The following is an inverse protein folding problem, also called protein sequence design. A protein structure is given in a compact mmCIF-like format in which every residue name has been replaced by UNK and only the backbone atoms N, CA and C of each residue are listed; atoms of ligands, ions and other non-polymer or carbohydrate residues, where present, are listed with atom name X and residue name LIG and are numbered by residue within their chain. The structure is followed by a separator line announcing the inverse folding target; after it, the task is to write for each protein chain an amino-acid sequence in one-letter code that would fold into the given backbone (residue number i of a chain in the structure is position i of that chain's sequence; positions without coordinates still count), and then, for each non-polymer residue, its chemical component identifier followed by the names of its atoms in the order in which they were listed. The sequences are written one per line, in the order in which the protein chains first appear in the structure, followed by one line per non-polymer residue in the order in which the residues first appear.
data_IF_349648949099
#
_entry.id   IF_349648949099
#
_cell.length_a   1.000
_cell.length_b   1.000
_cell.length_c   1.000
_cell.angle_alpha   90.00
_cell.angle_beta   90.00
_cell.angle_gamma   90.00
#
_symmetry.space_group_name_H-M   'P 1'
#
loop_
_entity.id
_entity.type
_entity.pdbx_description
1 polymer ?
#
# COMPACT_ATOMS: atom_id res chain seq x y z
N UNK A 1 1.96 -10.72 -2.06
CA UNK A 1 1.08 -9.63 -1.02
C UNK A 1 1.93 -8.25 -1.09
N UNK A 2 1.43 -7.09 -0.51
CA UNK A 2 2.09 -6.01 -0.27
C UNK A 2 1.86 -5.56 1.33
N UNK A 3 3.11 -5.02 1.52
CA UNK A 3 3.12 -5.17 3.00
C UNK A 3 3.61 -5.85 3.79
N UNK A 4 3.88 -6.92 3.95
CA UNK A 4 4.15 -7.79 4.73
C UNK A 4 4.55 -7.88 6.26
N UNK A 5 4.64 -8.28 7.10
CA UNK A 5 5.81 -7.62 8.36
C UNK A 5 7.34 -7.65 8.43
N UNK A 6 7.78 -7.29 8.72
CA UNK A 6 9.23 -7.05 8.85
C UNK A 6 9.20 -6.42 7.84
N UNK A 7 8.97 -6.16 6.41
CA UNK A 7 9.66 -5.52 5.20
C UNK A 7 9.34 -3.92 5.21
N UNK A 8 10.25 -3.28 4.90
CA UNK A 8 9.92 -1.66 4.29
C UNK A 8 8.72 -1.51 3.11
N UNK A 9 8.62 -0.49 3.06
CA UNK A 9 7.86 0.00 2.09
C UNK A 9 8.42 -0.25 1.05
N UNK A 10 9.67 0.09 0.64
CA UNK A 10 10.67 0.04 -0.15
C UNK A 10 11.04 -1.27 -0.76
N UNK A 11 10.79 -2.37 -0.11
CA UNK A 11 11.37 -3.74 0.13
C UNK A 11 9.86 -4.11 -0.12
N UNK A 12 9.12 -4.32 0.27
CA UNK A 12 7.67 -4.89 -0.38
C UNK A 12 7.02 -4.81 -1.45
N UNK A 13 7.76 -3.14 -1.79
CA UNK A 13 7.35 -2.86 -3.59
C UNK A 13 8.01 -3.72 -4.47
N UNK A 14 9.18 -3.71 -4.19
CA UNK A 14 10.19 -4.53 -4.95
C UNK A 14 10.07 -6.13 -5.10
N UNK A 15 9.73 -6.72 -3.65
CA UNK A 15 9.57 -8.24 -3.54
C UNK A 15 7.90 -8.26 -4.24
N UNK A 16 6.54 -7.76 -4.12
CA UNK A 16 6.07 -7.74 -4.97
C UNK A 16 5.49 -8.05 -6.08
N UNK A 17 7.03 -6.76 -6.68
CA UNK A 17 7.45 -6.49 -8.37
C UNK A 17 7.56 -7.78 -8.94
N UNK A 18 8.89 -8.58 -7.92
CA UNK A 18 9.45 -9.55 -8.38
C UNK A 18 8.54 -10.51 -8.51
N UNK A 19 7.63 -11.11 -7.54
CA UNK A 19 7.23 -11.99 -7.16
C UNK A 19 6.10 -11.88 -8.25
N UNK A 20 5.88 -10.89 -8.70
CA UNK A 20 4.93 -10.51 -9.93
C UNK A 20 5.39 -10.75 -11.32
N UNK A 21 6.44 -10.95 -11.25
CA UNK A 21 6.92 -10.97 -12.78
C UNK A 21 7.77 -12.87 -12.74
N UNK A 22 7.68 -13.61 -11.69
CA UNK A 22 8.09 -14.43 -11.56
C UNK A 22 6.85 -15.43 -11.91
N UNK A 23 5.71 -15.00 -11.52
CA UNK A 23 3.98 -16.07 -11.60
C UNK A 23 3.82 -15.52 -12.44
N UNK A 24 3.91 -14.62 -13.24
CA UNK A 24 3.46 -13.70 -14.74
C UNK A 24 3.19 -15.55 -15.66
N UNK A 25 4.56 -16.08 -16.10
CA UNK A 25 4.26 -17.43 -16.51
C UNK A 25 3.16 -18.27 -16.40
N UNK A 26 3.23 -18.83 -15.16
CA UNK A 26 1.89 -19.64 -14.64
C UNK A 26 0.92 -19.32 -13.97
N UNK A 27 -0.04 -18.18 -14.46
CA UNK A 27 -1.08 -17.44 -13.75
C UNK A 27 -1.84 -16.92 -15.11
N UNK A 28 -3.11 -16.76 -15.14
CA UNK A 28 -3.93 -15.88 -15.84
C UNK A 28 -4.13 -14.11 -15.36
N UNK A 29 -3.85 -14.39 -13.79
CA UNK A 29 -3.92 -13.19 -13.47
C UNK A 29 -3.40 -13.12 -12.10
N UNK A 30 -3.01 -11.35 -11.65
CA UNK A 30 -2.46 -11.71 -10.29
C UNK A 30 -3.37 -10.49 -9.43
N UNK A 31 -3.57 -10.85 -8.21
CA UNK A 31 -4.40 -9.80 -7.03
C UNK A 31 -3.11 -9.60 -6.29
N UNK A 32 -2.95 -7.93 -6.73
CA UNK A 32 -1.55 -7.44 -5.28
C UNK A 32 -2.90 -7.13 -4.24
N UNK A 33 -2.44 -7.72 -2.75
CA UNK A 33 -3.07 -7.66 -1.67
C UNK A 33 -2.36 -7.00 -0.72
N UNK A 34 -2.63 -5.83 -0.67
CA UNK A 34 -2.15 -5.10 0.82
C UNK A 34 -2.12 -5.65 1.86
N UNK A 35 -1.72 -5.36 2.94
CA UNK A 35 -2.02 -5.81 4.47
C UNK A 35 -2.51 -5.10 4.84
N UNK A 36 -4.03 -5.42 5.59
CA UNK A 36 -4.42 -4.80 6.77
C UNK A 36 -4.49 -5.37 8.05
N UNK A 37 -4.45 -4.54 9.19
CA UNK A 37 -4.65 -4.82 10.75
C UNK A 37 -5.38 -5.62 11.29
N UNK A 38 -5.48 -6.74 11.46
CA UNK A 38 -6.74 -8.01 11.95
C UNK A 38 -6.51 -8.04 13.50
N UNK A 39 -7.77 -8.82 14.15
CA UNK A 39 -7.02 -8.80 15.74
C UNK A 39 -6.44 -9.98 15.85
N UNK A 40 -6.10 -10.14 16.83
CA UNK A 40 -5.08 -11.38 17.30
C UNK A 40 -3.98 -11.81 15.72
N UNK A 41 -3.48 -10.70 15.38
CA UNK A 41 -2.63 -10.82 14.22
C UNK A 41 -1.12 -10.30 14.80
N UNK A 42 -0.31 -10.82 14.10
CA UNK A 42 1.66 -10.39 14.70
C UNK A 42 1.52 -9.06 14.08
N UNK A 43 0.93 -8.85 13.09
CA UNK A 43 0.24 -7.61 12.58
C UNK A 43 -0.27 -6.02 13.34
N UNK A 44 -0.99 -6.77 14.02
CA UNK A 44 -1.71 -6.08 15.38
C UNK A 44 -0.57 -5.55 16.11
N UNK A 45 0.04 -6.52 16.91
CA UNK A 45 1.01 -6.08 17.73
C UNK A 45 2.00 -5.11 17.24
N UNK A 46 2.90 -5.50 16.06
CA UNK A 46 3.48 -4.81 15.95
C UNK A 46 2.98 -2.99 15.37
N UNK A 47 1.92 -2.92 14.90
CA UNK A 47 0.93 -1.86 14.68
C UNK A 47 0.38 -1.18 16.18
N UNK A 48 -0.12 -2.11 17.09
CA UNK A 48 -0.03 -0.98 18.51
C UNK A 48 1.37 -0.82 19.02
N UNK A 49 2.68 -1.27 19.19
CA UNK A 49 3.74 -0.64 19.42
C UNK A 49 4.51 0.22 18.30
N UNK A 50 3.82 0.97 17.55
CA UNK A 50 4.02 1.53 16.50
C UNK A 50 5.18 1.14 15.78
N UNK A 51 5.61 -0.17 15.57
CA UNK A 51 7.08 -1.15 15.19
C UNK A 51 6.30 -1.43 13.65
N UNK A 52 5.05 -1.18 13.23
CA UNK A 52 4.58 -1.05 11.62
C UNK A 52 3.68 -0.43 11.59
N UNK A 53 3.28 -0.03 10.14
CA UNK A 53 2.56 0.58 10.22
C UNK A 53 1.99 0.39 8.31
N UNK A 54 0.56 0.48 7.96
CA UNK A 54 -0.36 0.28 7.14
C UNK A 54 0.34 0.28 5.44
N UNK A 55 0.18 -0.60 4.66
CA UNK A 55 1.02 0.15 3.09
C UNK A 55 0.00 1.42 2.51
N UNK A 56 1.41 2.34 2.04
CA UNK A 56 0.49 3.18 1.03
C UNK A 56 -0.30 2.74 -0.04
N UNK A 57 -1.19 3.74 -0.52
CA UNK A 57 -2.06 3.41 -1.53
C UNK A 57 -1.07 3.76 -2.72
N UNK A 58 0.10 4.91 -2.22
CA UNK A 58 0.68 4.65 -3.74
C UNK A 58 1.58 3.97 -3.96
N UNK A 59 2.14 2.66 -2.65
CA UNK A 59 2.82 1.78 -2.92
C UNK A 59 1.89 0.49 -3.81
N UNK A 60 0.21 0.35 -3.70
CA UNK A 60 0.31 0.13 -4.12
C UNK A 60 0.49 0.61 -6.22
N UNK A 61 0.01 1.59 -6.23
CA UNK A 61 -0.15 1.98 -7.12
C UNK A 61 1.39 1.59 -8.24
N UNK A 62 2.37 2.34 -7.26
CA UNK A 62 4.33 1.69 -7.77
C UNK A 62 3.93 0.50 -8.00
N UNK A 63 3.47 -0.82 -7.27
CA UNK A 63 3.25 -1.73 -7.97
C UNK A 63 3.27 -2.32 -9.04
N UNK A 64 1.60 -1.81 -9.02
CA UNK A 64 0.45 -1.86 -10.34
C UNK A 64 1.34 -1.27 -11.70
N UNK A 65 1.71 0.06 -11.63
CA UNK A 65 2.44 0.61 -12.74
C UNK A 65 3.82 -0.43 -13.03
N UNK A 66 4.61 -0.29 -12.18
CA UNK A 66 5.56 -1.83 -12.52
C UNK A 66 5.43 -2.79 -13.06
N UNK A 67 4.08 -3.32 -12.83
CA UNK A 67 3.52 -4.35 -13.57
C UNK A 67 2.77 -4.45 -14.75
N UNK A 68 2.88 -2.79 -15.50
CA UNK A 68 1.61 -2.45 -16.14
C UNK A 68 1.86 -3.64 -17.64
N UNK A 69 3.00 -4.03 -18.05
CA UNK A 69 3.76 -4.42 -19.45
C UNK A 69 3.39 -5.86 -19.31
N UNK A 70 3.12 -6.45 -18.21
CA UNK A 70 3.31 -7.79 -18.06
C UNK A 70 2.44 -8.64 -19.31
N UNK A 71 2.49 -10.07 -19.27
CA UNK A 71 1.21 -10.11 -20.50
C UNK A 71 0.19 -10.94 -19.76
N UNK A 72 0.07 -10.25 -18.40
CA UNK A 72 -1.16 -11.17 -17.61
C UNK A 72 -1.50 -9.97 -17.21
N UNK A 73 -3.36 -9.83 -16.19
CA UNK A 73 -3.60 -8.53 -15.86
C UNK A 73 -2.95 -8.86 -14.10
N UNK A 74 -2.89 -7.51 -13.54
CA UNK A 74 -2.51 -7.40 -12.38
C UNK A 74 -3.24 -6.31 -12.04
N UNK A 75 -3.99 -6.63 -10.61
CA UNK A 75 -4.83 -5.31 -10.08
C UNK A 75 -4.89 -5.77 -8.45
N UNK A 76 -5.65 -4.84 -7.56
CA UNK A 76 -5.46 -4.78 -6.58
C UNK A 76 -6.88 -4.30 -5.90
N UNK A 77 -7.56 -4.82 -5.12
CA UNK A 77 -9.13 -4.08 -3.96
C UNK A 77 -8.32 -4.27 -3.15
N UNK A 78 -8.11 -3.13 -2.37
CA UNK A 78 -7.51 -2.95 -1.02
C UNK A 78 -8.67 -3.35 -0.02
N UNK A 79 -8.96 -3.99 0.83
CA UNK A 79 -10.02 -4.55 1.70
C UNK A 79 -9.44 -4.05 2.79
N UNK A 80 -10.23 -2.77 3.12
CA UNK A 80 -10.42 -1.81 4.88
C UNK A 80 -9.78 -0.47 3.92
N UNK A 81 -9.12 -0.56 2.77
CA UNK A 81 -8.45 0.87 2.29
C UNK A 81 -8.98 2.02 2.52
N UNK A 82 -8.35 3.44 2.86
CA UNK A 82 -8.62 4.56 3.09
C UNK A 82 -8.78 4.94 5.02
N UNK A 83 -9.36 3.45 5.49
CA UNK A 83 -9.19 3.19 6.97
C UNK A 83 -7.73 3.62 7.83
N UNK A 84 -7.74 3.55 9.12
CA UNK A 84 -6.58 3.53 9.58
C UNK A 84 -5.81 2.74 9.93
N UNK A 85 -6.66 1.03 9.56
CA UNK A 85 -5.82 0.05 9.63
C UNK A 85 -5.73 -0.94 8.11
N UNK A 86 -6.27 -0.47 7.31
CA UNK A 86 -6.05 -0.46 5.73
C UNK A 86 -5.55 0.50 5.32
N UNK A 87 -5.01 -0.12 3.98
CA UNK A 87 -3.75 0.61 3.08
C UNK A 87 -4.69 2.06 2.95
N UNK A 88 -3.60 3.19 3.28
CA UNK A 88 -4.03 4.65 3.25
C UNK A 88 -3.19 5.14 3.11
N UNK A 89 -3.61 6.57 2.38
CA UNK A 89 -2.53 7.70 1.99
C UNK A 89 -3.17 8.99 3.13
N UNK A 90 -3.37 10.12 2.45
CA UNK A 90 -3.94 11.31 3.35
C UNK A 90 -5.53 11.21 3.32
N UNK A 91 -6.71 12.05 3.88
CA UNK A 91 -7.59 11.45 4.02
C UNK A 91 -8.20 12.55 2.80
N UNK A 92 -6.96 13.35 1.67
CA UNK A 92 -8.36 14.26 0.50
C UNK A 92 -7.45 13.65 -0.64
N UNK A 93 -6.43 12.33 -0.46
CA UNK A 93 -6.95 11.73 -2.06
C UNK A 93 -7.33 10.30 -1.56
N UNK A 94 -7.40 9.49 -0.63
CA UNK A 94 -7.97 8.03 0.20
C UNK A 94 -8.82 7.82 -0.94
N UNK A 95 -9.93 8.50 -1.00
CA UNK A 95 -11.54 8.40 -1.97
C UNK A 95 -11.19 8.01 -3.41
N UNK A 96 -10.50 9.70 -4.16
CA UNK A 96 -9.77 9.13 -5.34
C UNK A 96 -9.14 8.30 -5.86
N UNK A 97 -8.38 7.67 -5.13
CA UNK A 97 -7.07 6.60 -5.62
C UNK A 97 -7.90 4.92 -4.96
N UNK A 98 -8.56 5.13 -4.46
CA UNK A 98 -9.87 4.22 -4.26
C UNK A 98 -10.45 3.46 -5.27
N UNK A 99 -11.12 4.65 -5.96
CA UNK A 99 -11.93 4.78 -6.95
C UNK A 99 -10.80 4.32 -8.26
N UNK A 100 -9.77 5.06 -8.38
CA UNK A 100 -8.83 4.51 -9.90
C UNK A 100 -8.58 3.08 -9.71
N UNK A 101 -8.06 2.78 -8.39
CA UNK A 101 -7.73 1.65 -8.03
C UNK A 101 -9.20 0.27 -9.03
N UNK A 102 -10.46 0.88 -8.14
CA UNK A 102 -11.57 -0.06 -8.71
C UNK A 102 -12.08 -0.06 -9.94
N UNK A 103 -11.49 1.45 -10.81
CA UNK A 103 -11.51 1.46 -12.24
C UNK A 103 -10.51 0.63 -12.88
N UNK A 104 -9.36 0.70 -12.66
CA UNK A 104 -8.50 -0.61 -13.10
C UNK A 104 -8.50 -2.21 -13.11
N UNK A 105 -9.05 -2.01 -12.32
CA UNK A 105 -9.84 -3.41 -11.37
C UNK A 105 -10.50 -3.88 -12.78
N UNK A 106 -11.34 -2.66 -13.11
CA UNK A 106 -12.57 -3.00 -14.03
C UNK A 106 -12.35 -3.22 -15.45
N UNK A 107 -11.13 -2.69 -15.61
CA UNK A 107 -10.54 -2.44 -16.91
C UNK A 107 -10.71 -1.11 -17.43
N UNK A 108 -11.85 -0.27 -16.80
CA UNK A 108 -12.25 0.92 -17.16
C UNK A 108 -11.55 2.11 -16.93
N UNK A 109 -10.33 2.20 -17.02
CA UNK A 109 -9.40 3.13 -16.03
C UNK A 109 -8.14 2.75 -15.96
N UNK A 110 -7.28 4.38 -16.35
CA UNK A 110 -5.65 3.73 -16.01
C UNK A 110 -5.57 4.50 -15.18
N UNK A 111 -4.37 4.39 -14.21
CA UNK A 111 -3.30 5.04 -12.73
C UNK A 111 -2.96 6.45 -12.73
N UNK A 112 -3.07 6.69 -14.29
CA UNK A 112 -2.26 7.91 -14.45
C UNK A 112 -3.17 9.09 -13.96
N UNK A 113 -2.25 10.62 -14.18
CA UNK A 113 -3.15 11.81 -13.78
C UNK A 113 -3.51 11.74 -11.58
N UNK A 114 -2.63 10.94 -11.15
CA UNK A 114 -2.82 11.20 -9.83
C UNK A 114 -2.31 11.48 -8.91
N UNK A 115 -2.32 12.92 -8.50
CA UNK A 115 -1.50 13.92 -7.88
C UNK A 115 -2.17 14.07 -6.32
N UNK A 116 -1.84 14.11 -5.29
CA UNK A 116 -1.82 14.64 -3.96
C UNK A 116 -0.38 15.43 -3.04
N UNK A 117 -0.79 16.27 -2.47
CA UNK A 117 0.84 16.80 -1.66
C UNK A 117 0.99 15.68 -0.78
N UNK A 118 0.17 14.75 -0.48
CA UNK A 118 1.26 13.88 0.32
C UNK A 118 2.03 12.66 -0.79
N UNK A 119 1.88 12.76 -2.08
CA UNK A 119 2.78 11.77 -2.39
C UNK A 119 4.58 12.35 -2.26
N UNK A 120 4.77 13.66 -2.22
CA UNK A 120 6.31 13.83 -2.34
C UNK A 120 6.45 13.35 -0.53
N UNK A 121 6.20 12.72 0.40
CA UNK A 121 6.13 12.54 1.69
C UNK A 121 6.14 11.00 1.00
N UNK A 122 5.45 10.19 0.61
CA UNK A 122 5.77 9.08 0.35
C UNK A 122 7.09 8.43 -0.40
N UNK A 123 7.04 9.24 -1.55
CA UNK A 123 8.66 9.21 -1.97
C UNK A 123 9.63 9.56 -1.20
N UNK A 124 9.62 10.28 -0.09
CA UNK A 124 10.80 10.41 1.07
C UNK A 124 11.17 9.17 1.50
N UNK A 125 9.73 8.85 2.16
CA UNK A 125 9.61 7.60 2.95
C UNK A 125 10.48 6.39 2.35
N UNK A 126 9.71 5.86 0.84
CA UNK A 126 10.58 5.34 0.29
C UNK A 126 11.93 5.09 -0.21
N UNK A 127 12.54 6.73 -0.14
CA UNK A 127 13.77 6.58 -0.50
C UNK A 127 15.10 6.65 1.09
N UNK A 128 14.16 6.42 1.82
CA UNK A 128 14.44 6.81 3.20
C UNK A 128 14.56 5.51 3.54
N UNK A 129 13.86 4.39 3.39
CA UNK A 129 13.82 3.06 4.37
C UNK A 129 15.02 2.38 4.41
N UNK A 130 16.04 2.21 3.94
CA UNK A 130 16.92 2.07 4.36
C UNK A 130 17.54 2.53 5.97
N UNK A 131 17.46 3.82 5.89
CA UNK A 131 17.73 4.36 7.13
C UNK A 131 16.27 4.55 8.32
N UNK A 132 15.25 4.17 7.60
CA UNK A 132 13.72 4.06 9.02
C UNK A 132 14.31 2.91 9.24
N UNK A 133 14.03 2.56 10.88
CA UNK A 133 13.24 0.85 11.07
C UNK A 133 11.86 1.23 10.62
N UNK A 134 11.27 0.08 10.49
CA UNK A 134 9.45 0.03 10.05
C UNK A 134 9.02 0.37 11.18
N UNK A 135 7.89 1.01 10.98
CA UNK A 135 6.72 1.63 11.76
C UNK A 135 7.26 2.90 12.34
N UNK A 136 8.50 3.53 12.12
CA UNK A 136 8.82 5.21 12.37
C UNK A 136 8.20 5.79 11.34
N UNK A 137 6.89 5.73 10.67
CA UNK A 137 6.69 6.70 9.98
C UNK A 137 5.99 7.97 10.64
N UNK A 138 6.52 9.07 10.05
CA UNK A 138 6.90 10.78 10.33
C UNK A 138 5.44 10.83 11.15
N UNK A 139 5.79 11.96 12.00
CA UNK A 139 4.64 12.74 12.92
C UNK A 139 2.97 12.94 11.72
N UNK A 140 2.04 12.15 12.47
CA UNK A 140 0.84 12.54 12.28
C UNK A 140 0.45 11.63 10.44
N UNK A 141 1.25 10.42 10.18
CA UNK A 141 0.11 9.28 9.20
C UNK A 141 -0.74 8.81 10.08
N UNK A 142 -0.83 8.88 11.10
CA UNK A 142 -2.16 8.33 12.16
C UNK A 142 -3.14 9.51 12.24
N UNK A 143 -2.59 10.69 12.10
CA UNK A 143 -3.36 11.80 12.88
C UNK A 143 -4.12 12.41 12.01
N UNK A 144 -5.04 11.90 11.42
CA UNK A 144 -6.08 12.85 10.78
C UNK A 144 -7.46 11.43 10.93
N UNK A 145 -7.17 10.20 11.46
CA UNK A 145 -7.91 9.70 12.00
C UNK A 145 -8.87 9.50 13.44
N UNK A 146 -9.21 10.73 13.90
CA UNK A 146 -10.09 11.66 14.94
C UNK A 146 -10.90 10.32 15.83
N UNK A 147 -10.67 9.82 16.76
CA UNK A 147 -11.72 9.50 17.46
C UNK A 147 -11.19 7.93 17.85
N UNK A 148 -10.41 7.79 17.76
CA UNK A 148 -9.79 6.04 18.11
C UNK A 148 -9.26 6.00 19.51
N UNK A 149 -10.09 5.65 20.58
CA UNK A 149 -9.19 5.52 21.76
C UNK A 149 -7.84 5.39 21.79
N UNK A 150 -6.97 6.19 22.61
CA UNK A 150 -5.43 5.90 23.28
C UNK A 150 -5.78 4.58 24.10
N UNK A 151 -5.69 3.00 23.20
CA UNK A 151 -4.83 2.27 24.05
C UNK A 151 -3.46 2.05 23.50
#
# INVERSE_FOLDING_TARGET
MLKPPYLSEKESIEDAVKSAIDAAPHVDKISINPVNVQKNTVVEKLWFRNEWTAPWLWSVIEVLKKCEDLPIRVYSDPTGGGTRRGAHNCHDCNKKVLEALKNHRLGLGNLKGLHCNCKPRWNTLVKQSKLRRNGSEPHGYRSGFAGSRHF
#
